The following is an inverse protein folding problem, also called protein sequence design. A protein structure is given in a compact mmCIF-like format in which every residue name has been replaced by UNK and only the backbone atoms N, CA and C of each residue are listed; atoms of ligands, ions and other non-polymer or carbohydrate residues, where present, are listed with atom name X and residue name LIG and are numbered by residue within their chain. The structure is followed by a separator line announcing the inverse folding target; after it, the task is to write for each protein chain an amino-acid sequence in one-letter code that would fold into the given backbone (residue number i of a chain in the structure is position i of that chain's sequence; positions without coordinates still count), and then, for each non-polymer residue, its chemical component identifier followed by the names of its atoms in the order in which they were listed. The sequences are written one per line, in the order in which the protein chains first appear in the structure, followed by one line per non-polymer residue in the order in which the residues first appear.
data_IF_601426598184
#
_entry.id   IF_601426598184
#
_cell.length_a   1.000
_cell.length_b   1.000
_cell.length_c   1.000
_cell.angle_alpha   90.00
_cell.angle_beta   90.00
_cell.angle_gamma   90.00
#
_symmetry.space_group_name_H-M   'P 1'
#
loop_
_entity.id
_entity.type
_entity.pdbx_description
1 polymer ?
#
# COMPACT_ATOMS: atom_id res chain seq x y z
N UNK A 1 -46.98 -33.08 67.52
CA UNK A 1 -45.67 -31.91 67.57
C UNK A 1 -45.95 -30.66 66.75
N UNK A 2 -45.48 -29.68 67.46
CA UNK A 2 -45.78 -28.47 67.03
C UNK A 2 -46.22 -27.73 65.87
N UNK A 3 -47.18 -26.61 65.45
CA UNK A 3 -47.30 -25.75 64.39
C UNK A 3 -46.04 -25.13 63.87
N UNK A 4 -45.66 -24.34 62.84
CA UNK A 4 -46.44 -23.41 62.16
C UNK A 4 -46.48 -23.46 60.71
N UNK A 5 -47.90 -22.70 60.64
CA UNK A 5 -47.86 -21.82 59.55
C UNK A 5 -47.23 -20.43 58.87
N UNK A 6 -46.37 -20.55 58.37
CA UNK A 6 -45.62 -19.06 57.85
C UNK A 6 -46.31 -18.38 56.28
N UNK A 7 -46.98 -17.38 56.03
CA UNK A 7 -46.93 -17.04 54.78
C UNK A 7 -45.75 -15.81 54.86
N UNK A 8 -45.52 -15.78 53.91
CA UNK A 8 -44.27 -15.04 53.28
C UNK A 8 -45.12 -13.93 52.08
N UNK A 9 -45.04 -12.66 52.48
CA UNK A 9 -45.55 -11.63 51.81
C UNK A 9 -44.34 -10.82 50.60
N UNK A 10 -44.61 -11.33 49.92
CA UNK A 10 -43.85 -10.73 47.92
C UNK A 10 -44.64 -9.49 48.62
N UNK A 11 -43.45 -8.30 48.72
CA UNK A 11 -43.87 -7.21 48.31
C UNK A 11 -43.03 -6.53 47.17
N UNK A 12 -43.73 -6.24 46.37
CA UNK A 12 -43.51 -5.43 44.87
C UNK A 12 -42.77 -4.44 45.09
N UNK A 13 -41.69 -3.77 44.95
CA UNK A 13 -41.03 -3.05 45.11
C UNK A 13 -40.39 -2.35 43.71
N UNK A 14 -41.72 -1.19 43.04
CA UNK A 14 -41.28 -0.57 42.11
C UNK A 14 -40.64 0.41 41.91
N UNK A 15 -39.19 0.17 41.46
CA UNK A 15 -38.43 1.22 41.32
C UNK A 15 -38.61 1.90 40.15
N UNK A 16 -39.18 3.13 39.66
CA UNK A 16 -39.18 3.84 38.41
C UNK A 16 -37.74 4.17 38.44
N UNK A 17 -37.14 3.75 37.12
CA UNK A 17 -35.60 4.17 36.89
C UNK A 17 -36.21 5.25 35.72
N UNK A 18 -36.74 7.16 36.03
CA UNK A 18 -36.50 7.87 35.08
C UNK A 18 -35.47 7.95 34.46
N UNK A 19 -35.04 7.29 33.36
CA UNK A 19 -34.17 7.56 32.45
C UNK A 19 -34.57 8.47 31.44
N UNK A 20 -34.05 9.60 31.44
CA UNK A 20 -33.44 11.06 31.31
C UNK A 20 -32.78 10.26 29.84
N UNK A 21 -32.91 10.25 28.76
CA UNK A 21 -32.27 9.92 27.56
C UNK A 21 -32.17 11.18 27.16
N UNK A 22 -31.08 11.87 27.66
CA UNK A 22 -30.21 13.38 26.90
C UNK A 22 -30.45 13.19 25.61
N UNK A 23 -30.90 13.44 24.52
CA UNK A 23 -30.82 12.95 22.92
C UNK A 23 -29.65 14.07 22.90
N UNK A 24 -28.47 14.01 22.69
CA UNK A 24 -27.48 14.98 22.63
C UNK A 24 -27.50 15.35 20.96
N UNK A 25 -28.69 15.76 20.67
CA UNK A 25 -28.48 15.74 19.62
C UNK A 25 -27.65 17.21 18.95
N UNK A 26 -26.63 16.56 18.96
CA UNK A 26 -25.21 17.66 18.65
C UNK A 26 -25.09 18.20 17.35
N UNK A 27 -25.40 19.58 17.06
CA UNK A 27 -25.12 20.53 16.26
C UNK A 27 -24.25 19.38 14.49
N UNK A 28 -24.71 19.45 13.18
CA UNK A 28 -23.90 18.56 12.79
C UNK A 28 -22.20 19.54 12.57
N UNK A 29 -21.60 18.28 12.46
CA UNK A 29 -20.27 18.92 12.23
C UNK A 29 -20.13 20.18 11.08
N UNK A 30 -19.31 20.93 11.06
CA UNK A 30 -19.55 22.18 9.71
C UNK A 30 -18.61 21.15 9.01
N UNK A 31 -19.10 21.39 7.57
CA UNK A 31 -18.39 20.29 6.48
C UNK A 31 -16.25 21.63 6.57
N UNK A 32 -16.18 20.34 6.15
CA UNK A 32 -14.08 21.20 6.20
C UNK A 32 -14.06 21.91 5.07
N UNK A 33 -13.57 23.31 5.61
CA UNK A 33 -13.38 24.09 4.40
C UNK A 33 -12.49 23.75 3.35
N UNK A 34 -11.77 22.77 3.56
CA UNK A 34 -11.00 22.09 2.00
C UNK A 34 -10.50 20.53 2.98
N UNK A 35 -11.25 19.31 2.60
CA UNK A 35 -11.89 18.31 2.46
C UNK A 35 -10.44 17.71 1.89
N UNK A 36 -10.38 18.23 0.79
CA UNK A 36 -9.01 17.36 -0.25
C UNK A 36 -8.17 17.25 0.45
N UNK A 37 -7.72 18.40 1.06
CA UNK A 37 -5.89 18.30 1.33
C UNK A 37 -6.05 18.26 3.04
N UNK A 38 -7.11 18.69 3.82
CA UNK A 38 -7.48 17.89 5.13
C UNK A 38 -8.21 16.36 5.13
N UNK A 39 -9.07 15.99 5.74
CA UNK A 39 -9.57 15.49 5.62
C UNK A 39 -11.53 15.84 5.22
N UNK A 40 -11.73 14.43 4.50
CA UNK A 40 -12.99 14.36 4.18
C UNK A 40 -14.24 14.15 5.34
N UNK A 41 -15.34 14.50 5.31
CA UNK A 41 -16.12 14.02 6.39
C UNK A 41 -16.17 12.86 6.65
N UNK A 42 -16.73 12.11 7.62
CA UNK A 42 -16.49 10.75 8.23
C UNK A 42 -15.24 9.45 7.34
N UNK A 43 -13.91 10.47 6.89
CA UNK A 43 -12.18 9.81 6.52
C UNK A 43 -11.79 8.89 7.97
N UNK A 44 -11.64 7.87 7.68
CA UNK A 44 -11.22 6.64 8.76
C UNK A 44 -9.73 7.39 8.92
N UNK A 45 -9.39 7.26 9.92
CA UNK A 45 -7.78 7.63 9.93
C UNK A 45 -7.22 6.25 10.19
N UNK A 46 -5.53 6.12 9.73
CA UNK A 46 -5.57 4.96 10.00
C UNK A 46 -5.01 4.67 11.21
N UNK A 47 -4.57 3.34 11.46
CA UNK A 47 -4.09 2.93 12.88
C UNK A 47 -2.85 3.34 13.11
N UNK A 48 -2.31 3.65 14.48
CA UNK A 48 -1.37 4.42 14.64
C UNK A 48 0.21 3.44 14.51
N UNK A 49 -0.34 1.90 14.45
CA UNK A 49 0.66 1.39 14.35
C UNK A 49 0.43 -0.08 13.87
N UNK A 50 0.85 -0.97 12.50
CA UNK A 50 0.46 -2.17 12.02
C UNK A 50 1.87 -3.25 12.10
N UNK A 51 1.46 -4.41 12.95
CA UNK A 51 2.54 -5.33 12.42
C UNK A 51 3.35 -5.94 11.28
N UNK A 52 4.52 -6.15 11.31
CA UNK A 52 5.48 -6.10 9.62
C UNK A 52 5.08 -7.53 9.60
N UNK A 53 4.52 -7.94 8.28
CA UNK A 53 4.53 -8.64 7.36
C UNK A 53 6.43 -9.50 7.27
N UNK A 54 6.51 -10.51 7.71
CA UNK A 54 8.09 -11.01 7.84
C UNK A 54 8.80 -11.60 6.10
N UNK A 55 9.93 -11.35 5.56
CA UNK A 55 10.24 -12.17 4.13
C UNK A 55 11.22 -11.17 3.46
N UNK A 56 10.84 -9.52 4.07
CA UNK A 56 11.48 -8.54 3.34
C UNK A 56 12.23 -7.57 3.60
N UNK A 57 12.53 -6.29 3.03
CA UNK A 57 12.74 -5.26 3.98
C UNK A 57 12.08 -4.47 3.23
N UNK A 58 10.85 -3.18 3.62
CA UNK A 58 10.30 -2.70 3.12
C UNK A 58 9.49 -1.36 3.95
N UNK A 59 9.84 -0.86 3.33
CA UNK A 59 8.98 1.00 3.78
C UNK A 59 7.88 1.10 2.82
N UNK A 60 6.78 0.97 3.98
CA UNK A 60 5.45 1.06 3.08
C UNK A 60 4.29 2.15 3.88
N UNK A 61 3.68 3.14 3.39
CA UNK A 61 2.40 3.94 3.69
C UNK A 61 1.12 3.09 2.95
N UNK A 62 0.68 2.46 4.21
CA UNK A 62 -0.57 2.05 4.04
C UNK A 62 -1.69 3.08 4.74
N UNK A 63 -3.16 3.53 3.90
CA UNK A 63 -4.05 3.83 4.49
C UNK A 63 -5.37 2.87 5.43
N UNK A 64 -6.38 3.53 6.04
CA UNK A 64 -7.42 3.15 6.89
C UNK A 64 -8.09 2.43 5.38
N UNK A 65 -8.99 1.60 6.14
CA UNK A 65 -9.90 1.01 4.85
C UNK A 65 -11.25 2.37 5.09
N UNK A 66 -10.98 2.99 3.68
CA UNK A 66 -11.97 4.11 3.64
C UNK A 66 -12.79 3.50 2.06
N UNK A 67 -13.02 4.56 1.34
CA UNK A 67 -13.95 5.00 0.15
C UNK A 67 -12.83 5.38 -0.73
N UNK A 68 -11.89 4.71 -0.97
CA UNK A 68 -10.39 5.18 -1.91
C UNK A 68 -11.06 4.62 -3.25
N UNK A 69 -10.53 5.03 -4.37
CA UNK A 69 -11.08 4.43 -5.63
C UNK A 69 -9.41 4.20 -6.24
N UNK A 70 -8.60 4.39 -5.49
CA UNK A 70 -6.81 3.72 -5.66
C UNK A 70 -6.19 4.82 -5.47
N UNK A 71 -4.71 4.61 -5.65
CA UNK A 71 -3.28 5.42 -5.06
C UNK A 71 -2.52 5.61 -6.68
N UNK A 72 -1.71 7.09 -6.57
CA UNK A 72 -0.84 6.99 -6.99
C UNK A 72 0.20 7.93 -6.42
N UNK A 73 1.55 8.30 -7.37
CA UNK A 73 2.69 9.61 -6.87
C UNK A 73 3.27 9.73 -7.68
N UNK A 74 4.23 10.36 -8.11
CA UNK A 74 5.45 10.50 -8.91
C UNK A 74 6.44 10.32 -7.95
N UNK A 75 7.55 9.33 -8.90
CA UNK A 75 8.61 8.78 -8.28
C UNK A 75 10.05 8.96 -8.95
N UNK A 76 11.29 9.47 -8.38
CA UNK A 76 12.61 9.04 -8.85
C UNK A 76 12.76 7.21 -8.34
N UNK A 77 13.15 7.09 -9.69
CA UNK A 77 13.35 5.68 -9.31
C UNK A 77 15.09 5.38 -8.26
N UNK A 78 15.15 4.40 -7.29
CA UNK A 78 16.02 4.39 -7.15
C UNK A 78 17.36 3.16 -7.87
N UNK A 79 18.73 3.36 -7.20
CA UNK A 79 19.70 2.79 -7.51
C UNK A 79 20.12 1.14 -6.26
N UNK A 80 20.59 0.03 -7.11
CA UNK A 80 20.25 -0.35 -5.73
C UNK A 80 22.02 -0.72 -5.81
N UNK A 81 22.60 -1.56 -5.06
CA UNK A 81 24.19 -1.86 -5.20
C UNK A 81 23.74 -3.04 -3.90
N UNK A 82 23.96 -4.04 -4.96
CA UNK A 82 24.04 -5.77 -4.11
C UNK A 82 24.86 -6.24 -3.16
N UNK A 83 24.56 -7.05 -2.64
CA UNK A 83 25.30 -8.26 -1.51
C UNK A 83 25.80 -9.11 -2.40
N UNK A 84 27.06 -9.15 -2.58
CA UNK A 84 27.40 -10.44 -3.02
C UNK A 84 27.82 -11.67 -2.77
N UNK A 85 27.51 -11.95 -1.51
CA UNK A 85 27.19 -13.20 -0.46
C UNK A 85 25.46 -13.38 -0.91
N UNK A 86 24.69 -12.62 -1.71
CA UNK A 86 23.88 -13.12 -2.28
C UNK A 86 22.95 -13.29 -3.08
N UNK A 87 23.82 -13.74 -4.02
CA UNK A 87 23.77 -14.05 -5.06
C UNK A 87 23.02 -15.40 -5.17
N UNK A 88 22.14 -15.57 -6.00
CA UNK A 88 20.85 -16.37 -6.78
C UNK A 88 21.83 -17.91 -7.37
N UNK A 89 22.08 -18.85 -6.37
CA UNK A 89 22.62 -20.14 -6.96
C UNK A 89 21.77 -20.61 -8.36
N UNK A 90 20.78 -20.65 -7.93
CA UNK A 90 19.30 -21.07 -9.36
C UNK A 90 19.75 -20.29 -10.74
N UNK A 91 20.57 -19.08 -10.30
CA UNK A 91 20.58 -17.45 -11.00
C UNK A 91 21.48 -16.63 -11.04
N UNK A 92 22.97 -17.24 -11.35
CA UNK A 92 23.78 -16.57 -10.87
C UNK A 92 24.57 -14.94 -11.73
N UNK A 93 23.72 -14.88 -12.26
CA UNK A 93 23.56 -13.24 -13.15
C UNK A 93 22.41 -12.32 -11.92
N UNK A 94 21.89 -13.24 -11.42
CA UNK A 94 20.94 -12.27 -9.91
C UNK A 94 21.23 -12.82 -8.95
N UNK A 95 20.27 -11.26 -7.85
CA UNK A 95 20.91 -11.69 -6.49
C UNK A 95 19.26 -12.03 -5.59
N UNK A 96 19.35 -12.61 -4.75
CA UNK A 96 17.96 -13.21 -4.07
C UNK A 96 17.34 -12.22 -3.36
N UNK A 97 18.14 -10.92 -3.20
CA UNK A 97 17.23 -9.30 -2.82
C UNK A 97 17.16 -9.08 -4.36
N UNK A 98 15.69 -8.67 -4.10
CA UNK A 98 14.81 -7.87 -5.63
C UNK A 98 14.52 -6.73 -5.48
N UNK A 99 14.70 -4.96 -5.79
CA UNK A 99 14.41 -4.23 -5.13
C UNK A 99 12.94 -3.60 -6.37
N UNK A 100 12.25 -3.41 -5.41
CA UNK A 100 10.36 -2.74 -5.95
C UNK A 100 10.27 -1.73 -5.59
N UNK A 101 8.95 -0.88 -6.23
CA UNK A 101 8.66 -0.06 -6.03
C UNK A 101 6.98 0.07 -6.29
N UNK A 102 5.75 -0.18 -5.88
CA UNK A 102 4.76 -0.82 -6.17
C UNK A 102 3.54 -0.14 -5.21
N UNK A 103 2.73 0.15 -5.84
CA UNK A 103 1.07 0.66 -5.14
C UNK A 103 0.35 -1.20 -4.77
N UNK A 104 -0.49 -0.75 -4.55
CA UNK A 104 -1.71 -2.18 -4.08
C UNK A 104 -2.36 -1.55 -2.80
N UNK A 105 -3.34 -2.58 -2.25
CA UNK A 105 -3.94 -2.26 -1.04
C UNK A 105 -4.96 -3.92 -0.93
N UNK A 106 -5.60 -3.88 -0.51
CA UNK A 106 -6.57 -5.05 -0.02
C UNK A 106 -8.26 -4.25 0.31
N UNK A 107 -8.96 -4.89 -1.21
CA UNK A 107 -10.17 -4.58 -1.01
C UNK A 107 -10.79 -5.92 -1.38
N UNK A 108 -12.37 -6.18 -0.48
CA UNK A 108 -13.25 -7.22 -0.33
C UNK A 108 -12.37 -8.52 -0.02
N UNK A 109 -10.99 -8.10 0.89
CA UNK A 109 -10.10 -9.60 1.00
C UNK A 109 -9.53 -9.92 -0.25
N UNK A 110 -8.90 -9.15 -1.06
CA UNK A 110 -8.42 -9.36 -2.31
C UNK A 110 -7.19 -8.33 -2.33
N UNK A 111 -6.12 -9.28 -1.56
CA UNK A 111 -4.55 -8.11 -1.84
C UNK A 111 -4.21 -8.26 -3.47
N UNK A 112 -3.44 -6.62 -3.06
CA UNK A 112 -2.86 -6.54 -4.70
C UNK A 112 -1.66 -6.01 -4.62
N UNK A 113 -0.53 -6.19 -5.23
CA UNK A 113 0.42 -5.68 -5.47
C UNK A 113 1.21 -5.23 -7.06
N UNK A 114 1.29 -4.15 -7.62
CA UNK A 114 0.91 -3.33 -8.72
C UNK A 114 2.29 -2.27 -8.55
N UNK A 115 2.89 -2.71 -9.82
CA UNK A 115 3.87 -1.77 -9.60
C UNK A 115 5.13 -1.95 -10.73
N UNK A 116 6.42 -1.45 -10.19
CA UNK A 116 7.72 -1.48 -11.32
C UNK A 116 8.45 -2.90 -9.96
N UNK A 117 9.03 -3.39 -10.91
CA UNK A 117 10.46 -4.47 -9.88
C UNK A 117 11.13 -4.90 -10.68
N UNK A 118 12.39 -4.76 -10.06
CA UNK A 118 13.91 -5.40 -10.69
C UNK A 118 14.10 -6.20 -11.96
N UNK A 119 14.26 -6.20 -12.82
CA UNK A 119 14.37 -7.09 -13.89
C UNK A 119 15.41 -7.24 -15.09
N UNK A 120 14.93 -8.87 -15.71
CA UNK A 120 16.01 -8.73 -17.18
C UNK A 120 15.20 -8.09 -18.06
N UNK A 121 16.46 -7.58 -18.58
CA UNK A 121 16.10 -6.92 -20.02
C UNK A 121 15.84 -7.87 -21.08
N UNK A 122 15.74 -7.66 -22.53
CA UNK A 122 15.58 -8.28 -23.69
C UNK A 122 16.12 -6.95 -24.61
N UNK A 123 17.62 -7.52 -25.09
CA UNK A 123 18.57 -6.65 -26.08
C UNK A 123 17.61 -6.61 -27.01
N UNK A 124 18.19 -5.87 -27.80
CA UNK A 124 17.79 -4.97 -29.49
C UNK A 124 17.45 -6.72 -30.74
N UNK A 125 18.75 -7.55 -30.03
CA UNK A 125 19.01 -9.02 -31.20
C UNK A 125 18.10 -9.94 -30.47
N UNK A 126 17.39 -9.79 -29.38
CA UNK A 126 16.32 -10.45 -28.73
C UNK A 126 16.75 -11.40 -27.29
N UNK A 127 18.13 -10.87 -27.01
CA UNK A 127 18.81 -11.87 -26.02
C UNK A 127 18.04 -11.30 -24.57
N UNK A 128 18.31 -12.22 -23.51
CA UNK A 128 17.40 -11.58 -22.49
C UNK A 128 18.89 -11.74 -21.78
N UNK A 129 19.04 -10.96 -20.64
CA UNK A 129 20.09 -9.99 -20.00
C UNK A 129 19.99 -11.54 -18.93
N UNK A 130 21.28 -11.50 -18.61
CA UNK A 130 21.84 -12.28 -17.24
C UNK A 130 21.00 -11.82 -15.85
N UNK A 131 21.59 -10.59 -15.85
CA UNK A 131 21.18 -9.79 -14.60
C UNK A 131 20.12 -8.81 -15.15
N UNK A 132 19.53 -8.45 -14.01
CA UNK A 132 18.72 -8.05 -13.75
C UNK A 132 19.09 -6.09 -14.14
N UNK A 133 18.31 -5.44 -14.96
CA UNK A 133 19.04 -4.08 -15.30
C UNK A 133 18.19 -2.97 -15.46
N UNK A 134 16.72 -3.73 -15.10
CA UNK A 134 15.84 -2.32 -15.22
C UNK A 134 14.45 -2.50 -14.55
N UNK A 135 13.98 -1.14 -14.19
CA UNK A 135 12.30 -1.27 -13.40
C UNK A 135 11.54 -2.13 -14.43
N UNK A 136 11.28 -3.34 -14.10
CA UNK A 136 9.77 -3.40 -15.29
C UNK A 136 8.18 -3.48 -14.33
N UNK A 137 6.77 -3.03 -15.45
CA UNK A 137 5.99 -3.18 -14.36
C UNK A 137 5.42 -4.68 -14.77
N UNK A 138 4.46 -4.99 -13.38
CA UNK A 138 3.74 -6.05 -12.82
C UNK A 138 3.11 -5.81 -12.09
N UNK A 139 2.01 -7.40 -11.99
CA UNK A 139 0.95 -6.64 -11.55
C UNK A 139 0.98 -8.38 -10.56
N UNK A 140 -0.16 -8.35 -9.40
CA UNK A 140 -0.11 -9.56 -8.54
C UNK A 140 -1.45 -9.77 -7.79
N UNK A 141 -2.08 -10.38 -8.24
CA UNK A 141 -3.28 -10.35 -6.92
C UNK A 141 -3.52 -11.70 -6.03
N UNK A 142 -3.74 -12.07 -5.08
CA UNK A 142 -4.13 -13.22 -4.54
C UNK A 142 -5.57 -13.23 -5.05
N UNK A 143 -5.86 -14.86 -4.92
CA UNK A 143 -7.45 -15.76 -5.29
C UNK A 143 -8.31 -14.47 -4.37
N UNK A 144 -9.77 -15.05 -5.25
CA UNK A 144 -11.11 -14.18 -4.23
C UNK A 144 -12.20 -14.86 -4.14
N UNK A 145 -12.82 -14.70 -3.43
CA UNK A 145 -13.86 -15.72 -3.13
C UNK A 145 -14.88 -15.82 -4.09
N UNK A 146 -14.99 -14.98 -5.08
CA UNK A 146 -15.78 -15.47 -6.17
C UNK A 146 -15.19 -16.14 -7.21
N UNK A 147 -14.10 -16.89 -6.84
CA UNK A 147 -13.22 -18.22 -7.39
C UNK A 147 -12.27 -17.41 -8.58
N UNK A 148 -12.04 -15.80 -8.32
CA UNK A 148 -10.81 -15.93 -9.41
C UNK A 148 -9.96 -16.20 -8.68
N UNK A 149 -9.11 -16.33 -9.13
CA UNK A 149 -7.49 -17.31 -9.00
C UNK A 149 -6.45 -16.18 -8.76
N UNK A 150 -5.50 -16.47 -7.80
CA UNK A 150 -4.41 -15.66 -8.15
C UNK A 150 -3.71 -15.46 -9.16
N UNK A 151 -3.27 -14.51 -9.30
CA UNK A 151 -2.16 -14.05 -10.50
C UNK A 151 -1.08 -13.26 -10.37
N UNK A 152 0.04 -13.59 -10.96
CA UNK A 152 1.45 -12.81 -11.46
C UNK A 152 1.89 -12.52 -12.76
N UNK A 153 1.83 -11.35 -12.94
CA UNK A 153 2.43 -10.93 -14.37
C UNK A 153 3.22 -9.77 -14.43
N UNK A 154 4.08 -9.87 -15.10
CA UNK A 154 4.88 -8.85 -16.19
C UNK A 154 4.47 -7.74 -16.99
N UNK A 155 4.62 -6.92 -17.38
CA UNK A 155 4.50 -6.18 -18.79
C UNK A 155 5.46 -6.85 -19.97
N UNK A 156 5.06 -6.73 -21.33
CA UNK A 156 6.56 -7.28 -21.79
C UNK A 156 7.92 -6.70 -21.58
N UNK A 157 8.39 -7.77 -21.99
CA UNK A 157 10.33 -7.66 -22.25
C UNK A 157 10.19 -6.51 -23.45
N UNK A 158 10.57 -5.26 -23.20
CA UNK A 158 10.03 -4.40 -24.46
C UNK A 158 10.75 -3.28 -24.01
N UNK A 159 11.79 -2.48 -24.80
CA UNK A 159 12.37 -1.49 -24.18
C UNK A 159 11.55 -0.36 -23.66
N UNK A 160 10.01 -0.56 -24.41
CA UNK A 160 9.26 1.01 -23.87
C UNK A 160 8.53 0.42 -22.73
N UNK A 161 8.98 -0.59 -22.48
CA UNK A 161 8.71 -0.96 -20.47
C UNK A 161 9.90 -0.75 -19.60
N UNK A 162 10.89 -0.47 -20.13
CA UNK A 162 12.02 -0.56 -18.87
C UNK A 162 12.51 0.51 -18.67
N UNK A 163 12.34 1.11 -16.68
CA UNK A 163 13.09 1.94 -16.74
C UNK A 163 14.03 1.94 -15.57
N UNK A 164 14.84 2.95 -15.79
CA UNK A 164 16.12 2.84 -15.38
C UNK A 164 16.72 3.76 -14.11
N UNK A 165 17.05 3.68 -13.07
CA UNK A 165 17.75 4.19 -12.02
C UNK A 165 18.03 5.58 -12.66
N UNK A 166 17.23 6.23 -11.72
CA UNK A 166 17.61 8.11 -11.73
C UNK A 166 16.33 8.57 -12.67
N UNK A 167 15.61 7.73 -13.08
CA UNK A 167 14.05 7.94 -13.93
C UNK A 167 13.28 8.37 -13.13
N UNK A 168 12.26 9.85 -13.21
CA UNK A 168 10.85 10.02 -12.73
C UNK A 168 10.26 9.43 -13.36
N UNK A 169 8.92 9.20 -12.68
CA UNK A 169 7.80 8.04 -12.86
C UNK A 169 6.74 8.21 -12.42
N UNK A 170 5.65 8.71 -13.25
CA UNK A 170 4.40 8.67 -12.21
C UNK A 170 3.61 7.36 -11.95
N UNK A 171 3.07 7.02 -11.28
CA UNK A 171 2.65 5.62 -10.88
C UNK A 171 1.29 5.91 -10.67
N UNK A 172 0.42 4.67 -11.48
CA UNK A 172 -1.18 4.73 -10.33
C UNK A 172 -1.96 3.40 -10.74
N UNK A 173 -2.74 3.43 -9.62
CA UNK A 173 -3.79 2.43 -9.95
C UNK A 173 -5.26 2.78 -9.62
N UNK A 174 -6.17 2.71 -10.06
CA UNK A 174 -7.44 3.17 -10.38
C UNK A 174 -8.68 2.43 -10.18
N UNK A 175 -9.68 2.24 -9.43
CA UNK A 175 -11.02 1.55 -10.03
C UNK A 175 -11.86 2.22 -11.11
N UNK A 176 -11.53 1.81 -12.36
CA UNK A 176 -12.51 2.58 -13.40
C UNK A 176 -14.06 1.80 -13.58
N UNK A 177 -13.85 0.21 -13.22
CA UNK A 177 -15.52 0.00 -12.71
C UNK A 177 -15.49 -1.21 -11.90
N UNK A 178 -16.58 -1.83 -11.55
CA UNK A 178 -16.45 -2.76 -10.73
C UNK A 178 -15.57 -3.76 -10.90
N UNK A 179 -14.55 -4.46 -10.06
CA UNK A 179 -13.78 -5.41 -10.22
C UNK A 179 -12.43 -5.54 -11.03
N UNK A 180 -12.17 -4.22 -11.81
CA UNK A 180 -11.10 -3.55 -12.51
C UNK A 180 -10.08 -2.09 -11.91
N UNK A 181 -9.05 -2.51 -11.75
CA UNK A 181 -8.20 -1.68 -11.63
C UNK A 181 -7.44 -1.08 -12.69
N UNK A 182 -7.21 -0.15 -13.65
CA UNK A 182 -6.27 0.62 -14.27
C UNK A 182 -5.20 0.72 -14.13
N UNK A 183 -3.74 0.35 -14.34
CA UNK A 183 -2.54 0.67 -13.94
C UNK A 183 -1.97 1.30 -14.67
N UNK A 184 -1.16 2.41 -14.64
CA UNK A 184 -0.39 3.38 -15.79
C UNK A 184 0.59 3.98 -14.71
N UNK A 185 1.69 3.62 -15.93
CA UNK A 185 3.36 4.51 -15.35
C UNK A 185 3.96 4.70 -16.64
N UNK A 186 4.01 6.54 -16.05
CA UNK A 186 4.15 7.62 -17.55
C UNK A 186 5.32 8.17 -17.00
N UNK A 187 6.24 8.28 -17.55
CA UNK A 187 7.77 8.96 -17.84
C UNK A 187 8.85 8.43 -18.40
N UNK A 188 10.08 9.85 -18.46
CA UNK A 188 10.93 9.26 -19.62
C UNK A 188 10.48 9.91 -20.65
N UNK A 189 9.16 10.29 -21.61
CA UNK A 189 8.93 9.39 -22.86
C UNK A 189 8.75 8.26 -23.21
N UNK A 190 8.01 7.29 -21.89
CA UNK A 190 7.88 5.87 -22.06
C UNK A 190 5.97 5.97 -21.08
N UNK A 191 5.14 5.45 -21.76
CA UNK A 191 4.11 5.00 -21.38
C UNK A 191 3.39 3.30 -21.38
N UNK A 192 2.96 3.06 -19.66
CA UNK A 192 2.47 1.44 -19.84
C UNK A 192 1.15 2.00 -19.44
N UNK A 193 0.24 0.94 -19.60
CA UNK A 193 -1.48 1.01 -19.52
C UNK A 193 -1.52 -0.69 -19.26
N UNK A 194 -2.31 -0.92 -18.40
CA UNK A 194 -3.38 -2.00 -18.63
C UNK A 194 -4.35 -2.18 -17.55
N UNK A 195 -5.32 -2.88 -17.82
CA UNK A 195 -6.53 -3.03 -17.10
C UNK A 195 -6.29 -4.16 -16.66
N UNK A 196 -6.69 -4.73 -15.39
CA UNK A 196 -6.39 -5.68 -14.37
C UNK A 196 -7.39 -6.16 -13.89
N UNK A 197 -8.13 -7.28 -14.09
CA UNK A 197 -9.09 -7.71 -12.98
C UNK A 197 -8.96 -7.70 -11.75
N UNK A 198 -9.78 -7.41 -10.88
CA UNK A 198 -9.18 -7.64 -9.48
C UNK A 198 -11.01 -7.64 -9.01
N UNK A 199 -11.50 -9.03 -8.61
CA UNK A 199 -13.16 -8.88 -8.36
C UNK A 199 -13.18 -8.43 -7.09
N UNK A 200 -12.19 -8.15 -6.18
CA UNK A 200 -12.41 -7.80 -4.86
C UNK A 200 -12.41 -5.89 -4.66
N UNK A 201 -12.26 -5.56 -6.06
CA UNK A 201 -12.34 -3.85 -6.12
C UNK A 201 -13.64 -3.52 -6.76
N UNK A 202 -14.09 -2.99 -5.80
CA UNK A 202 -15.50 -2.29 -6.26
C UNK A 202 -15.60 -0.90 -5.55
N UNK A 203 -15.95 0.29 -6.30
CA UNK A 203 -16.68 1.46 -6.08
C UNK A 203 -17.60 1.20 -5.19
N UNK A 204 -17.68 2.01 -3.96
CA UNK A 204 -18.40 2.50 -2.78
C UNK A 204 -18.22 1.54 -1.89
N UNK A 205 -17.13 0.60 -1.76
CA UNK A 205 -16.82 -0.34 -0.97
C UNK A 205 -15.59 0.24 0.26
N UNK A 206 -15.52 -0.14 0.97
CA UNK A 206 -14.43 0.39 2.03
C UNK A 206 -13.20 -0.70 1.38
N UNK A 207 -11.92 0.01 1.36
CA UNK A 207 -10.51 -1.46 1.34
C UNK A 207 -9.33 0.03 1.37
N UNK A 208 -8.48 -0.77 1.60
CA UNK A 208 -7.09 0.43 2.21
C UNK A 208 -6.22 0.51 0.93
N UNK A 209 -5.37 1.27 0.66
CA UNK A 209 -4.43 1.48 -0.47
C UNK A 209 -3.03 1.35 0.34
N UNK A 210 -1.79 0.93 -0.35
CA UNK A 210 -0.79 1.24 -0.40
C UNK A 210 0.31 1.83 -1.09
N UNK A 211 1.50 2.01 -1.02
CA UNK A 211 2.63 2.40 -1.57
C UNK A 211 3.74 1.61 -1.14
N UNK A 212 4.72 1.31 -1.70
CA UNK A 212 5.89 0.33 -0.79
C UNK A 212 7.40 0.76 -1.53
N UNK A 213 8.20 0.68 -1.11
CA UNK A 213 9.66 0.28 -1.18
C UNK A 213 10.67 -0.61 -0.74
N UNK A 214 10.53 -1.48 -1.43
CA UNK A 214 11.28 -2.54 -1.03
C UNK A 214 12.37 -3.40 -1.48
N UNK A 215 13.19 -4.12 -0.68
CA UNK A 215 14.13 -5.23 -0.87
C UNK A 215 13.10 -6.48 -0.84
N UNK A 216 12.55 -6.99 -1.47
CA UNK A 216 11.90 -8.59 -1.56
C UNK A 216 12.70 -9.53 -1.49
N UNK A 217 12.93 -10.31 -1.01
CA UNK A 217 13.74 -11.24 -0.71
C UNK A 217 13.38 -13.00 -1.97
N UNK A 218 13.58 -13.23 -2.30
CA UNK A 218 12.97 -14.67 -3.51
C UNK A 218 12.88 -15.54 -2.90
N UNK A 219 11.47 -16.04 -2.82
CA UNK A 219 11.05 -17.27 -2.00
C UNK A 219 11.47 -16.81 -0.51
N UNK A 220 11.46 -16.03 0.08
CA UNK A 220 11.08 -15.57 1.11
C UNK A 220 9.85 -14.82 2.21
N UNK A 221 8.95 -15.06 1.34
CA UNK A 221 7.49 -14.55 2.14
C UNK A 221 7.05 -14.97 3.57
N UNK A 222 6.81 -14.18 4.32
CA UNK A 222 6.31 -14.79 5.52
C UNK A 222 7.35 -15.51 6.67
N UNK A 223 8.82 -15.73 5.78
CA UNK A 223 9.89 -16.07 6.56
C UNK A 223 10.38 -15.46 7.49
N UNK A 224 11.36 -15.14 8.25
CA UNK A 224 12.24 -14.19 8.83
C UNK A 224 12.61 -13.36 7.80
N UNK A 225 13.18 -11.97 7.55
CA UNK A 225 14.17 -11.80 6.94
C UNK A 225 15.44 -11.92 7.39
N UNK A 226 16.08 -11.99 5.76
CA UNK A 226 16.98 -12.34 5.97
C UNK A 226 18.41 -11.88 5.88
N UNK A 227 19.17 -11.48 7.13
CA UNK A 227 20.25 -10.38 6.63
C UNK A 227 21.20 -10.15 5.34
N UNK A 228 21.10 -9.02 4.92
CA UNK A 228 22.09 -8.65 3.61
C UNK A 228 22.73 -7.58 3.83
N UNK A 229 23.58 -7.54 2.99
CA UNK A 229 23.91 -5.54 2.96
C UNK A 229 23.45 -4.99 1.41
N UNK A 230 22.31 -5.41 0.91
CA UNK A 230 22.19 -4.64 -0.02
C UNK A 230 21.73 -3.34 0.42
N UNK A 231 21.69 -2.65 -0.77
CA UNK A 231 21.13 -0.95 -0.56
C UNK A 231 20.66 -0.97 -1.78
N UNK A 232 19.19 0.10 -1.40
CA UNK A 232 18.52 0.91 -2.52
C UNK A 232 18.50 2.23 -2.07
N UNK A 233 18.85 2.93 -3.20
CA UNK A 233 19.25 4.19 -2.40
C UNK A 233 18.62 5.32 -3.73
N UNK A 234 18.32 6.62 -3.02
CA UNK A 234 18.15 8.02 -4.12
C UNK A 234 16.76 7.50 -4.28
N UNK A 235 16.12 7.02 -3.90
CA UNK A 235 14.47 6.56 -4.21
C UNK A 235 13.81 8.03 -3.87
N UNK A 236 12.90 9.09 -4.57
CA UNK A 236 11.81 10.10 -3.96
C UNK A 236 10.78 9.94 -4.70
N UNK A 237 10.00 10.41 -3.73
CA UNK A 237 8.49 10.48 -3.56
C UNK A 237 8.01 11.68 -3.68
N UNK A 238 8.06 12.61 -4.98
CA UNK A 238 7.35 14.01 -5.40
C UNK A 238 6.19 14.51 -4.64
N UNK A 239 5.19 13.08 -4.68
CA UNK A 239 4.01 13.69 -4.44
C UNK A 239 3.44 12.10 -3.76
N UNK A 240 2.25 12.01 -3.24
CA UNK A 240 1.50 10.54 -3.56
C UNK A 240 0.06 11.12 -3.02
N UNK A 241 -0.94 10.40 -4.16
CA UNK A 241 -2.41 10.92 -3.79
C UNK A 241 -2.91 9.23 -3.47
N UNK A 242 -4.26 9.76 -3.28
CA UNK A 242 -5.35 8.53 -3.39
C UNK A 242 -6.46 8.91 -4.09
N UNK A 243 -7.61 8.54 -4.92
CA UNK A 243 -8.45 8.49 -5.69
C UNK A 243 -9.43 8.76 -4.78
N UNK A 244 -10.58 9.56 -4.71
CA UNK A 244 -11.88 9.90 -3.92
C UNK A 244 -13.03 10.14 -4.92
N UNK A 245 -14.04 9.70 -4.40
CA UNK A 245 -15.28 10.40 -5.45
C UNK A 245 -15.71 11.73 -3.98
N UNK A 246 -15.97 13.04 -4.87
CA UNK A 246 -16.29 14.14 -3.96
C UNK A 246 -17.34 15.24 -4.75
N UNK A 247 -18.42 15.38 -4.32
CA UNK A 247 -18.82 16.36 -5.34
C UNK A 247 -19.40 15.62 -6.86
N UNK A 248 -19.48 14.39 -6.98
CA UNK A 248 -19.93 13.60 -8.02
C UNK A 248 -18.52 13.53 -8.79
N UNK A 249 -17.68 13.92 -8.61
CA UNK A 249 -15.98 13.71 -9.48
C UNK A 249 -14.84 12.98 -8.39
N UNK A 250 -14.29 12.37 -9.44
CA UNK A 250 -12.88 11.60 -9.02
C UNK A 250 -11.80 12.92 -8.46
N UNK A 251 -11.19 13.35 -7.53
CA UNK A 251 -10.68 14.18 -6.91
C UNK A 251 -9.27 12.85 -6.86
N UNK A 252 -8.04 14.14 -6.99
CA UNK A 252 -6.58 13.33 -6.04
C UNK A 252 -6.51 14.03 -4.89
N UNK A 253 -6.69 13.43 -3.18
CA UNK A 253 -6.53 14.06 -2.12
C UNK A 253 -4.87 12.84 -2.42
N UNK A 254 -4.16 14.61 -1.47
CA UNK A 254 -2.70 14.10 -1.56
C UNK A 254 -2.84 12.69 0.17
N UNK A 255 -1.80 12.26 0.20
CA UNK A 255 -1.44 10.97 1.33
C UNK A 255 -0.34 11.85 2.03
N UNK A 256 -1.11 12.66 3.01
CA UNK A 256 -0.26 13.12 3.45
C UNK A 256 -0.27 12.11 5.08
N UNK A 257 1.07 12.89 5.67
CA UNK A 257 0.96 11.79 6.96
C UNK A 257 -0.07 11.60 8.11
N UNK A 258 -1.46 12.37 7.75
CA UNK A 258 -2.74 11.91 8.70
C UNK A 258 -3.51 10.70 7.66
N UNK A 259 -3.22 10.38 6.53
CA UNK A 259 -4.01 9.39 5.64
C UNK A 259 -2.73 7.80 5.86
N UNK A 260 -1.89 7.93 6.81
CA UNK A 260 -1.73 6.38 6.07
C UNK A 260 -0.88 5.97 7.70
N UNK A 261 -0.29 4.40 8.04
CA UNK A 261 0.32 4.40 8.95
C UNK A 261 1.74 4.22 8.42
N UNK A 262 2.73 4.64 9.05
CA UNK A 262 4.27 4.28 8.29
C UNK A 262 4.68 3.12 8.97
N UNK A 263 4.90 2.29 8.17
CA UNK A 263 5.86 1.02 8.22
C UNK A 263 6.87 1.15 7.79
N UNK A 264 7.72 0.53 8.61
CA UNK A 264 9.21 0.18 8.08
C UNK A 264 9.54 -0.84 8.90
N UNK A 265 9.75 -1.94 8.04
CA UNK A 265 9.53 -3.08 8.28
C UNK A 265 11.17 -4.20 7.94
N UNK A 266 12.17 -4.75 8.75
CA UNK A 266 11.95 -5.52 10.00
C UNK A 266 11.41 -4.37 11.22
N UNK A 267 12.53 -3.69 10.40
CA UNK A 267 12.60 -2.46 11.66
C UNK A 267 13.15 -1.26 11.50
N UNK A 268 13.37 -0.20 11.95
CA UNK A 268 13.03 1.15 11.56
C UNK A 268 14.85 1.72 11.57
N UNK A 269 15.48 0.72 12.07
CA UNK A 269 16.79 1.24 11.88
C UNK A 269 17.82 0.49 10.44
N UNK A 270 16.68 0.14 9.45
CA UNK A 270 16.87 -0.19 7.95
C UNK A 270 16.56 1.12 7.34
N UNK A 271 16.25 1.47 7.61
CA UNK A 271 15.56 3.09 6.37
C UNK A 271 16.02 4.37 7.32
N UNK A 272 16.28 4.96 5.79
CA UNK A 272 16.48 6.49 6.29
C UNK A 272 15.66 7.23 5.41
N UNK A 273 14.67 8.03 6.51
CA UNK A 273 13.15 7.95 5.63
C UNK A 273 13.14 9.92 5.89
N UNK A 274 13.28 11.06 5.33
CA UNK A 274 13.33 12.30 5.46
C UNK A 274 12.28 12.68 4.68
N UNK A 275 11.77 13.69 5.21
CA UNK A 275 10.56 14.69 4.45
C UNK A 275 10.33 16.41 5.28
N UNK A 276 9.93 17.02 4.73
CA UNK A 276 9.87 18.29 5.33
C UNK A 276 8.46 18.72 5.63
N UNK A 277 8.28 19.51 6.40
CA UNK A 277 6.51 19.63 7.00
C UNK A 277 5.68 19.77 5.30
N UNK A 278 6.16 20.63 4.49
CA UNK A 278 5.75 20.61 3.20
C UNK A 278 5.33 19.42 2.57
N UNK A 279 6.97 18.65 2.33
CA UNK A 279 6.66 17.52 1.57
C UNK A 279 5.72 16.43 2.44
N UNK A 280 5.18 16.64 3.56
CA UNK A 280 4.44 16.11 4.54
C UNK A 280 3.12 15.93 3.88
N UNK A 281 2.67 17.12 3.36
CA UNK A 281 1.42 17.83 3.25
C UNK A 281 0.75 17.14 1.63
N UNK A 282 1.77 17.14 1.02
CA UNK A 282 1.67 16.11 -0.04
C UNK A 282 2.11 14.56 -0.04
N UNK A 283 2.37 14.27 0.74
CA UNK A 283 3.14 12.79 0.66
C UNK A 283 3.97 12.25 -0.45
N UNK A 284 5.27 13.40 -0.11
CA UNK A 284 6.91 13.62 -0.78
C UNK A 284 7.51 12.96 0.36
N UNK A 285 8.69 12.27 -0.24
CA UNK A 285 9.64 11.83 1.17
C UNK A 285 10.55 11.52 0.25
N UNK A 286 12.04 11.25 0.82
CA UNK A 286 13.00 10.49 -0.35
C UNK A 286 13.10 9.17 1.19
N UNK A 287 13.37 7.77 0.02
CA UNK A 287 13.32 6.73 1.01
C UNK A 287 14.42 6.10 0.58
N UNK A 288 15.76 5.59 1.66
CA UNK A 288 16.69 5.03 1.47
C UNK A 288 16.58 4.01 1.99
N UNK A 289 16.78 2.58 1.70
CA UNK A 289 17.17 1.04 2.18
C UNK A 289 18.37 0.67 2.37
N UNK A 290 18.99 0.08 3.71
CA UNK A 290 20.36 -0.37 3.78
C UNK A 290 20.02 -1.74 4.72
N UNK A 291 20.14 -2.82 4.13
CA UNK A 291 19.74 -4.10 4.88
C UNK A 291 20.62 -4.45 6.20
N UNK A 292 21.77 -3.63 6.13
CA UNK A 292 22.48 -3.38 6.89
C UNK A 292 22.52 -2.59 8.22
N UNK A 293 21.49 -1.35 8.33
CA UNK A 293 21.10 -0.27 8.76
C UNK A 293 21.77 0.21 8.89
N UNK A 294 21.47 1.77 8.87
CA UNK A 294 22.03 3.25 9.25
C UNK A 294 22.51 3.53 10.56
#
# INVERSE_FOLDING_TARGET
MKKYLFYSLFVILAMGFYNCSSSDDGEPEPEPTDPINTYFKDEVKPQASIACFAGAYYHKAVTSKDLWLGIGGTIKLPTATFDEDRKNPSKPGQYLDNPSIYLGGNMGGQETDIGLTWEVIKDEQGNISAERKAFRPFMRRTSHSSGQASNYSNAPAQKEYYWYPGEEVTISIQIIRSGVLKFIVDGNGKHYESEYECAGYKQGTRGEFKRVNAIDQVSNEGKPTQATKTKVEGAQWKESFLFRMYDGKIVKAPLHTGRYTDMRCPDAMYFDINSTEAEQKIGAESVEINGAGY
#
